data_IF_221144819191
#
_entry.id   IF_221144819191
#
_cell.length_a   1.000
_cell.length_b   1.000
_cell.length_c   1.000
_cell.angle_alpha   90.00
_cell.angle_beta   90.00
_cell.angle_gamma   90.00
#
_symmetry.space_group_name_H-M   'P 1'
#
loop_
_entity.id
_entity.type
_entity.pdbx_description
1 polymer ?
#
# COMPACT_ATOMS: atom_id res chain seq x y z
N UNK A 1 -0.81 -21.22 20.74
CA UNK A 1 -2.02 -21.70 20.32
C UNK A 1 -2.97 -20.47 19.36
N UNK A 2 -3.08 -20.43 18.45
CA UNK A 2 -3.36 -19.67 17.16
C UNK A 2 -4.81 -18.85 18.15
N UNK A 3 -4.51 -17.49 18.19
CA UNK A 3 -5.72 -16.54 18.72
C UNK A 3 -7.08 -16.31 17.96
N UNK A 4 -6.76 -16.13 16.55
CA UNK A 4 -7.88 -16.33 15.73
C UNK A 4 -8.49 -17.93 15.83
N UNK A 5 -7.98 -19.28 15.90
CA UNK A 5 -8.57 -20.02 16.19
C UNK A 5 -9.53 -20.30 17.34
N UNK A 6 -8.97 -19.46 18.13
CA UNK A 6 -10.11 -19.57 19.76
C UNK A 6 -11.13 -18.48 19.84
N UNK A 7 -10.90 -17.60 19.20
CA UNK A 7 -12.05 -16.50 18.96
C UNK A 7 -13.06 -16.94 17.99
N UNK A 8 -12.77 -17.74 16.90
CA UNK A 8 -13.65 -18.38 16.27
C UNK A 8 -14.78 -19.25 16.76
N UNK A 9 -13.63 -20.34 17.48
CA UNK A 9 -14.67 -21.53 18.06
C UNK A 9 -15.60 -20.79 19.17
N UNK A 10 -15.44 -20.31 19.73
CA UNK A 10 -16.45 -18.87 21.06
C UNK A 10 -16.96 -18.23 20.31
N UNK A 11 -16.96 -17.93 18.99
CA UNK A 11 -18.16 -17.39 18.09
C UNK A 11 -19.13 -18.74 18.08
N UNK A 12 -18.47 -19.46 17.32
CA UNK A 12 -19.36 -20.84 17.02
C UNK A 12 -20.31 -21.48 18.08
N UNK A 13 -19.86 -21.59 19.30
CA UNK A 13 -20.43 -22.21 20.12
C UNK A 13 -21.49 -21.15 21.04
N UNK A 14 -21.33 -19.73 20.92
CA UNK A 14 -21.99 -18.75 21.40
C UNK A 14 -23.13 -18.47 20.20
N UNK A 15 -23.12 -18.66 18.96
CA UNK A 15 -23.70 -18.62 18.29
C UNK A 15 -24.60 -19.70 18.26
N UNK A 16 -24.54 -21.30 18.47
CA UNK A 16 -25.43 -22.85 18.81
C UNK A 16 -26.55 -21.73 19.68
N UNK A 17 -25.49 -21.74 20.79
CA UNK A 17 -26.61 -21.53 21.96
C UNK A 17 -27.41 -20.31 22.25
N UNK A 18 -27.14 -19.30 20.99
CA UNK A 18 -28.40 -18.62 20.58
C UNK A 18 -29.39 -18.90 20.22
N UNK A 19 -29.00 -19.80 19.00
CA UNK A 19 -29.87 -20.62 18.24
C UNK A 19 -30.71 -21.38 19.33
N UNK A 20 -30.08 -22.39 20.00
CA UNK A 20 -30.69 -23.33 20.93
C UNK A 20 -31.82 -23.00 22.49
N UNK A 21 -31.71 -21.69 22.05
CA UNK A 21 -32.44 -20.71 23.61
C UNK A 21 -33.61 -20.81 23.31
N UNK A 22 -34.43 -20.40 24.31
CA UNK A 22 -35.78 -20.70 24.12
C UNK A 22 -36.19 -19.31 23.78
N UNK A 23 -36.12 -18.00 23.59
CA UNK A 23 -36.30 -17.11 23.14
C UNK A 23 -36.99 -16.69 22.03
N UNK A 24 -37.48 -15.54 21.84
CA UNK A 24 -38.24 -15.00 20.66
C UNK A 24 -37.42 -15.05 19.03
N UNK A 25 -38.18 -15.74 17.98
CA UNK A 25 -36.92 -15.33 16.86
C UNK A 25 -36.48 -13.39 16.81
N UNK A 26 -37.11 -12.62 17.49
CA UNK A 26 -36.65 -11.24 17.13
C UNK A 26 -35.07 -11.16 18.41
N UNK A 27 -35.53 -11.09 19.17
CA UNK A 27 -34.23 -11.66 20.36
C UNK A 27 -33.14 -12.34 19.93
N UNK A 28 -33.16 -13.55 19.21
CA UNK A 28 -32.16 -14.41 18.62
C UNK A 28 -31.57 -13.58 17.45
N UNK A 29 -32.48 -12.91 16.66
CA UNK A 29 -31.62 -11.91 15.25
C UNK A 29 -30.81 -10.69 16.20
N UNK A 30 -31.07 -9.95 17.31
CA UNK A 30 -30.61 -8.88 18.12
C UNK A 30 -29.41 -9.43 18.30
N UNK A 31 -29.30 -10.90 19.19
CA UNK A 31 -28.10 -10.81 19.63
C UNK A 31 -27.22 -11.77 18.96
N UNK A 32 -27.84 -12.27 17.33
CA UNK A 32 -26.78 -12.87 16.68
C UNK A 32 -25.96 -11.34 15.62
N UNK A 33 -26.58 -10.71 15.86
CA UNK A 33 -26.34 -9.37 14.95
C UNK A 33 -25.22 -8.52 16.12
N UNK A 34 -25.72 -8.61 17.13
CA UNK A 34 -24.52 -7.99 18.05
C UNK A 34 -22.95 -9.16 18.07
N UNK A 35 -23.55 -10.06 18.37
CA UNK A 35 -22.41 -10.95 17.94
C UNK A 35 -21.28 -11.03 16.58
N UNK A 36 -21.63 -10.83 15.35
CA UNK A 36 -21.46 -10.83 14.68
C UNK A 36 -20.53 -9.30 14.65
N UNK A 37 -21.32 -8.44 14.94
CA UNK A 37 -20.67 -6.95 14.90
C UNK A 37 -19.35 -7.06 15.84
N UNK A 38 -19.59 -7.87 16.86
CA UNK A 38 -18.37 -7.76 18.03
C UNK A 38 -17.11 -8.79 17.33
N UNK A 39 -17.34 -9.44 16.68
CA UNK A 39 -16.12 -10.64 16.00
C UNK A 39 -15.78 -9.47 15.06
N UNK A 40 -16.35 -8.85 13.89
CA UNK A 40 -16.09 -8.11 12.97
C UNK A 40 -15.42 -7.16 13.39
N UNK A 41 -15.50 -6.54 14.37
CA UNK A 41 -14.18 -5.35 15.85
C UNK A 41 -13.04 -6.16 15.99
N UNK A 42 -13.32 -7.16 16.20
CA UNK A 42 -12.11 -7.75 16.91
C UNK A 42 -10.80 -8.62 16.08
N UNK A 43 -11.50 -9.05 14.79
CA UNK A 43 -10.94 -9.96 13.93
C UNK A 43 -10.84 -9.41 11.83
N UNK A 44 -11.73 -8.59 12.26
CA UNK A 44 -11.28 -8.24 10.80
C UNK A 44 -10.21 -6.78 10.88
N UNK A 45 -9.43 -6.83 10.42
CA UNK A 45 -8.07 -6.01 10.64
C UNK A 45 -8.92 -4.21 9.84
N UNK A 46 -8.81 -3.36 11.04
CA UNK A 46 -9.98 -2.26 9.94
C UNK A 46 -8.89 -1.48 9.09
N UNK A 47 -9.63 -1.60 7.84
CA UNK A 47 -9.17 -1.34 6.88
C UNK A 47 -8.15 0.40 6.85
N UNK A 48 -6.93 0.05 7.18
CA UNK A 48 -5.51 1.08 7.47
C UNK A 48 -6.16 2.11 6.27
N UNK A 49 -6.41 3.52 6.89
CA UNK A 49 -6.70 5.09 6.08
C UNK A 49 -5.43 5.00 5.38
N UNK A 50 -5.38 5.50 4.12
CA UNK A 50 -4.36 5.98 3.04
C UNK A 50 -3.74 7.07 4.25
N UNK A 51 -2.63 7.04 4.81
CA UNK A 51 -2.34 8.46 5.20
C UNK A 51 -1.23 8.85 4.41
N UNK A 52 -1.41 9.73 3.68
CA UNK A 52 -1.34 11.35 2.71
C UNK A 52 0.09 11.63 3.32
N UNK A 53 1.45 11.24 2.73
CA UNK A 53 2.79 11.89 3.12
C UNK A 53 2.76 13.27 2.89
N UNK A 54 3.18 14.13 3.71
CA UNK A 54 3.04 15.14 3.91
C UNK A 54 4.03 15.98 2.68
N UNK A 55 3.73 17.02 2.53
CA UNK A 55 4.61 17.91 1.95
C UNK A 55 6.25 17.97 2.11
N UNK A 56 6.20 18.34 3.37
CA UNK A 56 7.97 18.54 3.79
C UNK A 56 8.52 17.04 4.18
N UNK A 57 7.51 15.43 4.11
CA UNK A 57 8.26 14.41 4.05
C UNK A 57 8.75 14.09 2.50
N UNK A 58 8.44 14.52 1.41
CA UNK A 58 7.82 14.31 -0.11
C UNK A 58 9.32 14.73 -0.25
N UNK A 59 9.17 16.58 0.09
CA UNK A 59 10.73 17.10 -0.24
C UNK A 59 12.08 16.39 0.50
N UNK A 60 12.00 16.07 1.63
CA UNK A 60 13.01 15.19 2.08
C UNK A 60 13.37 13.93 1.35
N UNK A 61 11.99 13.21 0.99
CA UNK A 61 12.51 11.73 0.49
C UNK A 61 12.98 12.43 -1.13
N UNK A 62 12.73 13.48 -2.13
CA UNK A 62 13.21 13.55 -3.07
C UNK A 62 14.92 14.42 -3.02
N UNK A 63 15.25 14.93 -1.47
CA UNK A 63 16.52 14.95 -1.58
C UNK A 63 17.30 14.31 -1.28
N UNK A 64 16.96 13.04 -0.83
CA UNK A 64 17.75 11.24 -0.24
C UNK A 64 17.54 11.27 -1.82
N UNK A 65 16.83 10.97 -2.53
CA UNK A 65 16.84 10.56 -3.64
C UNK A 65 17.73 10.78 -4.84
N UNK A 66 17.32 11.99 -4.68
CA UNK A 66 18.78 12.83 -5.64
C UNK A 66 19.90 12.56 -5.53
N UNK A 67 20.47 12.07 -4.16
CA UNK A 67 21.62 11.65 -3.55
C UNK A 67 21.94 10.10 -4.02
N UNK A 68 20.91 9.01 -4.08
CA UNK A 68 20.86 7.91 -4.50
C UNK A 68 19.43 7.18 -4.79
N UNK A 69 19.12 6.91 -5.80
CA UNK A 69 18.48 6.23 -6.30
C UNK A 69 18.02 4.79 -5.92
N UNK A 70 18.56 4.11 -5.50
CA UNK A 70 18.60 2.22 -4.78
C UNK A 70 19.11 2.73 -3.33
N UNK A 71 18.26 2.77 -2.64
CA UNK A 71 18.03 2.70 -1.18
C UNK A 71 17.86 1.30 -0.68
N UNK A 72 19.24 1.08 0.07
CA UNK A 72 19.25 -0.03 1.04
C UNK A 72 18.31 -0.61 2.16
N UNK A 73 18.28 -1.68 2.89
CA UNK A 73 17.13 -2.14 3.87
C UNK A 73 18.23 -1.27 5.12
N UNK A 74 18.84 -0.56 5.21
CA UNK A 74 19.12 0.31 6.43
C UNK A 74 18.64 1.43 6.46
N UNK A 75 19.61 2.28 5.36
CA UNK A 75 19.21 3.27 4.91
C UNK A 75 17.55 3.39 4.90
N UNK A 76 16.84 2.65 4.51
CA UNK A 76 15.56 3.06 4.25
C UNK A 76 14.87 3.08 5.81
N UNK A 77 15.50 2.13 6.66
CA UNK A 77 15.14 2.37 8.32
C UNK A 77 15.37 3.75 8.75
N UNK A 78 16.78 4.27 7.97
CA UNK A 78 16.83 5.37 8.48
C UNK A 78 15.79 6.74 8.18
N UNK A 79 15.53 6.67 6.76
CA UNK A 79 14.81 7.37 6.22
C UNK A 79 13.57 7.29 6.78
N UNK A 80 12.78 6.49 7.07
CA UNK A 80 11.90 5.65 7.90
C UNK A 80 11.83 6.73 8.94
N UNK A 81 12.94 6.19 10.21
CA UNK A 81 12.46 7.27 11.40
C UNK A 81 12.79 8.71 11.19
N UNK A 82 13.15 9.28 10.66
CA UNK A 82 13.34 10.74 10.24
C UNK A 82 12.28 11.29 9.87
N UNK A 83 11.45 10.43 8.40
CA UNK A 83 10.00 11.13 8.13
C UNK A 83 9.02 10.59 9.25
N UNK A 84 9.05 9.86 10.59
CA UNK A 84 7.81 9.37 10.89
C UNK A 84 7.21 8.31 10.51
N UNK A 85 7.70 7.88 8.93
CA UNK A 85 6.87 7.02 8.11
C UNK A 85 7.14 5.49 8.02
N UNK A 86 6.51 4.57 7.68
CA UNK A 86 6.81 3.37 7.62
C UNK A 86 7.79 2.77 6.83
N UNK A 87 8.58 1.90 7.07
CA UNK A 87 9.44 1.59 5.88
C UNK A 87 9.11 1.18 4.75
N UNK A 88 8.11 0.07 4.79
CA UNK A 88 7.30 0.19 3.75
C UNK A 88 6.76 0.77 2.83
N UNK A 89 6.08 2.12 3.61
CA UNK A 89 5.97 3.51 2.83
C UNK A 89 7.04 3.97 1.57
N UNK A 90 8.34 4.04 2.69
CA UNK A 90 9.41 4.75 2.04
C UNK A 90 9.48 3.61 0.69
N UNK A 91 9.79 2.40 0.79
CA UNK A 91 9.38 1.50 -0.15
C UNK A 91 8.95 1.65 -1.81
N UNK A 92 7.54 1.96 -1.03
CA UNK A 92 6.17 1.77 -1.96
C UNK A 92 6.85 3.04 -2.92
N UNK A 93 6.94 4.43 -2.06
CA UNK A 93 7.25 5.88 -2.47
C UNK A 93 8.87 5.67 -3.61
N UNK A 94 9.68 5.02 -3.20
CA UNK A 94 10.76 4.75 -4.22
C UNK A 94 10.57 4.05 -5.51
N UNK A 95 9.83 3.20 -5.12
CA UNK A 95 9.12 2.10 -6.43
C UNK A 95 8.33 3.02 -7.43
N UNK A 96 7.81 4.07 -6.43
CA UNK A 96 7.00 4.87 -7.50
C UNK A 96 7.61 5.85 -8.19
N UNK A 97 8.40 6.33 -7.83
CA UNK A 97 9.69 7.37 -7.61
C UNK A 97 9.93 6.93 -9.47
N UNK A 98 11.14 6.14 -8.88
CA UNK A 98 11.56 5.47 -9.75
C UNK A 98 10.99 5.13 -11.51
N UNK A 99 10.05 4.65 -11.23
CA UNK A 99 8.85 4.74 -12.32
C UNK A 99 9.15 5.88 -12.95
N UNK A 100 8.40 6.65 -12.35
CA UNK A 100 8.61 8.05 -13.04
C UNK A 100 9.84 8.79 -14.01
N UNK A 101 10.76 8.34 -12.96
CA UNK A 101 11.99 8.71 -13.78
C UNK A 101 12.57 7.90 -14.56
N UNK A 102 12.52 6.80 -14.68
CA UNK A 102 12.81 5.69 -15.75
C UNK A 102 12.11 6.33 -17.05
N UNK A 103 10.73 6.27 -17.05
CA UNK A 103 9.72 6.49 -18.27
C UNK A 103 10.21 7.67 -18.27
N UNK A 104 10.82 8.94 -17.97
CA UNK A 104 10.81 10.10 -18.63
C UNK A 104 12.12 9.69 -19.06
N UNK A 105 13.44 8.97 -18.73
CA UNK A 105 14.23 9.09 -19.17
C UNK A 105 14.40 7.96 -20.24
N UNK A 106 13.35 7.58 -20.53
CA UNK A 106 13.39 6.08 -21.77
C UNK A 106 12.85 7.15 -22.60
N UNK A 107 11.69 7.89 -22.38
CA UNK A 107 11.14 8.72 -23.49
C UNK A 107 12.08 10.10 -24.04
N UNK A 108 12.68 10.42 -23.10
CA UNK A 108 13.88 11.63 -23.42
C UNK A 108 14.75 10.83 -24.89
N UNK A 109 14.75 9.41 -24.14
CA UNK A 109 15.77 8.90 -25.32
C UNK A 109 15.32 8.36 -26.51
N UNK A 110 14.21 8.06 -26.78
CA UNK A 110 13.28 7.81 -28.00
C UNK A 110 12.80 9.01 -28.35
N UNK A 111 12.53 10.10 -28.07
CA UNK A 111 12.30 11.34 -28.83
C UNK A 111 13.84 11.52 -29.27
N UNK A 112 14.43 11.75 -28.63
CA UNK A 112 16.14 12.04 -29.12
C UNK A 112 16.59 11.31 -30.80
N UNK A 113 16.81 9.80 -30.33
CA UNK A 113 16.61 8.77 -31.40
C UNK A 113 15.91 9.00 -32.94
N UNK A 114 14.56 9.29 -32.32
CA UNK A 114 13.73 9.57 -33.51
C UNK A 114 13.92 10.68 -34.14
N UNK A 115 13.84 11.88 -33.56
CA UNK A 115 15.01 12.89 -34.47
C UNK A 115 16.09 12.70 -35.24
N UNK A 116 17.34 12.39 -34.28
CA UNK A 116 18.75 11.81 -34.83
C UNK A 116 17.98 10.67 -36.31
N UNK A 117 17.25 10.04 -36.24
CA UNK A 117 16.89 9.02 -37.26
C UNK A 117 15.79 9.67 -38.76
N UNK A 118 15.36 10.63 -38.18
CA UNK A 118 14.68 11.85 -39.48
C UNK A 118 15.78 12.48 -39.94
N UNK A 119 16.80 13.20 -39.38
CA UNK A 119 17.67 13.53 -39.53
C UNK A 119 18.77 13.17 -40.54
N UNK A 120 19.00 11.55 -40.29
CA UNK A 120 19.78 10.72 -41.32
C UNK A 120 19.52 10.88 -42.38
N UNK A 121 17.45 10.52 -42.29
CA UNK A 121 16.87 9.69 -43.34
C UNK A 121 16.88 11.36 -44.28
N UNK A 122 16.39 12.25 -44.15
CA UNK A 122 16.44 13.24 -44.47
C UNK A 122 17.74 14.11 -45.25
N UNK A 123 19.09 13.97 -44.62
CA UNK A 123 20.30 13.99 -45.41
C UNK A 123 20.42 12.83 -46.51
N UNK A 124 19.91 11.51 -46.26
CA UNK A 124 20.22 10.84 -47.64
C UNK A 124 19.02 10.72 -48.58
N UNK A 125 18.38 11.45 -48.39
CA UNK A 125 16.88 11.51 -49.56
C UNK A 125 17.23 13.36 -50.39
N UNK A 126 18.66 14.15 -49.15
CA UNK A 126 18.57 15.31 -50.36
C UNK A 126 19.86 14.97 -51.41
N UNK A 127 21.00 14.17 -50.83
CA UNK A 127 22.24 13.59 -51.55
C UNK A 127 21.94 12.24 -52.69
#
# INVERSE_FOLDING_TARGET
MNIDIVQQRDFNYISKDILDSGLSLHEKKELLKRLYDNYNLLVVPKKRKRTTISKSTKEFLEKVFEKKQWITREERQIVAMECGITPLQVRIWVCCYLYTFTTHHYILLTISYIYIYIYIHYLFTIY
#
